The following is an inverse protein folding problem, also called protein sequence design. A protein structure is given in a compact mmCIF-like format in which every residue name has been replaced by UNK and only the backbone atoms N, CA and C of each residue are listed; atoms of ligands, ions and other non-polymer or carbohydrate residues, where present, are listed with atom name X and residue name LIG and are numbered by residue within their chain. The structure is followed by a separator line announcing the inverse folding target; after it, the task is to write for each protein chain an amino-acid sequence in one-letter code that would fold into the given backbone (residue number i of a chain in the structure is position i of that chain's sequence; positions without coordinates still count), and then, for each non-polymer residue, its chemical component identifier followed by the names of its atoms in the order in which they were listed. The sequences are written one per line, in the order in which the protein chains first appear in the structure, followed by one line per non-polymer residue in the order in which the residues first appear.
data_IF_052360963946
#
_entry.id   IF_052360963946
#
_cell.length_a   1.000
_cell.length_b   1.000
_cell.length_c   1.000
_cell.angle_alpha   90.00
_cell.angle_beta   90.00
_cell.angle_gamma   90.00
#
_symmetry.space_group_name_H-M   'P 1'
#
loop_
_entity.id
_entity.type
_entity.pdbx_description
1 polymer ?
#
# COMPACT_ATOMS: atom_id res chain seq x y z
N UNK A 1 12.99 -2.43 8.21
CA UNK A 1 12.06 -2.85 7.15
C UNK A 1 13.59 -3.93 5.84
N UNK A 2 13.27 -5.07 5.63
CA UNK A 2 13.66 -5.83 4.93
C UNK A 2 13.20 -5.67 3.49
N UNK A 3 13.54 -5.45 2.55
CA UNK A 3 12.97 -5.58 0.70
C UNK A 3 13.61 -6.89 0.47
N UNK A 4 13.29 -7.96 -0.09
CA UNK A 4 13.41 -9.12 -0.51
C UNK A 4 13.15 -9.24 -1.54
N UNK A 5 13.88 -9.62 -2.78
CA UNK A 5 13.50 -9.73 -4.33
C UNK A 5 13.75 -10.96 -4.72
N UNK A 6 13.31 -11.74 -5.61
CA UNK A 6 12.99 -12.79 -5.96
C UNK A 6 13.34 -13.17 -7.17
N UNK A 7 14.37 -13.32 -8.00
CA UNK A 7 13.86 -13.59 -9.49
C UNK A 7 13.93 -14.68 -9.76
N UNK A 8 12.74 -15.19 -10.62
CA UNK A 8 12.67 -16.41 -11.38
C UNK A 8 13.10 -16.41 -13.01
N UNK A 9 13.43 -17.79 -13.62
CA UNK A 9 13.65 -18.21 -14.54
C UNK A 9 12.77 -17.19 -15.48
N UNK A 10 13.45 -16.56 -16.68
CA UNK A 10 12.45 -15.55 -17.58
C UNK A 10 12.40 -13.93 -17.21
N UNK A 11 13.04 -14.01 -16.31
CA UNK A 11 13.32 -11.93 -15.58
C UNK A 11 11.83 -11.89 -14.94
N UNK A 12 11.27 -12.53 -14.24
CA UNK A 12 10.21 -12.22 -13.90
C UNK A 12 11.04 -11.84 -12.19
N UNK A 13 10.90 -10.91 -11.41
CA UNK A 13 11.20 -10.49 -10.14
C UNK A 13 9.96 -10.17 -9.23
N UNK A 14 10.26 -10.91 -8.19
CA UNK A 14 9.27 -10.67 -7.03
C UNK A 14 9.51 -10.07 -5.95
N UNK A 15 8.75 -8.60 -6.14
CA UNK A 15 9.25 -8.15 -4.75
C UNK A 15 8.65 -7.57 -3.89
N UNK A 16 9.01 -8.29 -2.36
CA UNK A 16 8.22 -8.28 -1.21
C UNK A 16 8.57 -8.05 -0.11
N UNK A 17 7.92 -7.64 0.85
CA UNK A 17 8.26 -7.10 2.51
C UNK A 17 8.42 -8.68 2.99
N UNK A 18 9.84 -8.78 3.30
CA UNK A 18 10.53 -9.98 4.29
C UNK A 18 10.05 -9.99 5.78
N UNK A 19 9.60 -8.33 6.25
CA UNK A 19 9.47 -8.31 7.44
C UNK A 19 8.23 -7.37 7.53
N UNK A 20 7.37 -7.01 8.61
CA UNK A 20 6.66 -6.55 8.72
C UNK A 20 7.44 -5.02 9.24
N UNK A 21 6.79 -3.45 8.90
CA UNK A 21 7.37 -2.23 8.83
C UNK A 21 6.84 -2.18 10.22
N UNK A 22 6.09 -2.48 11.15
CA UNK A 22 5.22 -1.52 12.41
C UNK A 22 5.61 -2.96 13.43
N UNK A 23 5.37 -4.44 13.04
CA UNK A 23 5.58 -4.98 14.30
C UNK A 23 6.81 -6.01 14.28
N UNK A 24 7.78 -5.77 13.00
CA UNK A 24 8.45 -6.64 12.97
C UNK A 24 8.65 -8.24 12.55
N UNK A 25 6.88 -8.59 12.23
CA UNK A 25 7.01 -10.17 12.08
C UNK A 25 7.55 -10.01 10.46
N UNK A 26 8.12 -11.23 10.58
CA UNK A 26 9.01 -11.76 9.35
C UNK A 26 8.21 -12.92 8.99
N UNK A 27 7.76 -13.28 7.65
CA UNK A 27 7.05 -13.27 6.61
C UNK A 27 7.68 -13.90 6.14
N UNK A 28 6.87 -15.80 5.90
CA UNK A 28 8.09 -16.85 5.21
C UNK A 28 7.22 -16.66 3.74
N UNK A 29 7.76 -17.27 3.15
CA UNK A 29 7.57 -17.13 1.01
C UNK A 29 6.21 -17.81 0.70
N UNK A 30 5.82 -18.34 1.75
CA UNK A 30 4.19 -18.73 1.01
C UNK A 30 3.23 -18.28 1.99
N UNK A 31 3.44 -17.55 2.92
CA UNK A 31 2.57 -17.17 3.89
C UNK A 31 1.74 -16.13 2.93
N UNK A 32 0.03 -15.87 3.46
CA UNK A 32 -0.64 -15.05 3.15
C UNK A 32 -0.03 -13.79 3.80
N UNK A 33 0.53 -12.36 3.56
CA UNK A 33 0.95 -11.61 4.37
C UNK A 33 -0.77 -10.66 4.23
N UNK A 34 -1.46 -10.84 3.67
CA UNK A 34 -2.90 -9.89 3.70
C UNK A 34 -3.38 -10.24 4.93
N UNK A 35 -2.95 -11.01 5.48
CA UNK A 35 -3.91 -11.73 6.66
C UNK A 35 -3.30 -11.29 7.73
N UNK A 36 -1.57 -11.20 7.89
CA UNK A 36 -1.01 -10.63 8.42
C UNK A 36 -1.52 -8.73 9.08
N UNK A 37 -1.18 -8.57 7.66
CA UNK A 37 -1.61 -6.61 7.27
C UNK A 37 -2.67 -6.24 7.83
N UNK A 38 -4.26 -7.74 7.70
CA UNK A 38 -5.24 -7.22 8.43
C UNK A 38 -5.12 -7.22 9.89
N UNK A 39 -4.59 -7.45 11.12
CA UNK A 39 -4.41 -7.38 11.64
C UNK A 39 -3.98 -6.06 12.78
N UNK A 40 -3.24 -4.43 11.72
CA UNK A 40 -2.69 -3.37 11.66
C UNK A 40 -3.62 -2.42 11.64
N UNK A 41 -3.75 -1.87 12.36
CA UNK A 41 -4.85 -0.22 11.93
C UNK A 41 -3.97 0.26 11.06
N UNK A 42 -4.62 1.33 10.62
CA UNK A 42 -4.57 2.03 9.04
C UNK A 42 -2.99 3.12 9.86
N UNK A 43 -3.43 3.83 11.08
CA UNK A 43 -2.83 4.22 11.76
C UNK A 43 -1.29 3.63 12.58
N UNK A 44 -0.93 2.10 12.52
CA UNK A 44 0.20 2.42 12.65
C UNK A 44 0.84 2.00 11.96
N UNK A 45 0.38 2.29 10.79
CA UNK A 45 1.45 2.53 9.18
C UNK A 45 1.82 3.86 8.99
N UNK A 46 1.09 4.80 9.82
CA UNK A 46 1.08 6.55 10.08
C UNK A 46 -0.16 7.17 8.79
N UNK A 47 -0.72 5.97 8.76
CA UNK A 47 -1.94 6.53 7.81
C UNK A 47 -3.21 6.94 8.24
N UNK A 48 -3.65 7.81 8.14
CA UNK A 48 -5.35 8.44 8.11
C UNK A 48 -6.30 7.18 8.64
N UNK A 49 -7.21 7.18 9.37
CA UNK A 49 -8.28 6.04 9.53
C UNK A 49 -8.81 5.61 8.42
N UNK A 50 -9.32 4.64 8.21
CA UNK A 50 -9.96 4.03 7.04
C UNK A 50 -11.58 5.00 6.63
N UNK A 51 -11.51 5.50 5.74
CA UNK A 51 -12.97 6.17 5.73
C UNK A 51 -12.53 8.07 5.85
N UNK A 52 -11.79 8.46 6.66
CA UNK A 52 -10.98 9.35 6.94
C UNK A 52 -10.49 10.02 5.58
N UNK A 53 -10.66 11.04 4.64
CA UNK A 53 -10.37 11.34 3.52
C UNK A 53 -9.89 12.84 3.65
N UNK A 54 -8.38 13.44 3.57
CA UNK A 54 -8.24 15.02 3.21
C UNK A 54 -9.16 15.44 2.88
N UNK A 55 -9.64 16.98 2.85
CA UNK A 55 -10.35 17.51 2.13
C UNK A 55 -9.52 17.76 0.78
N UNK A 56 -8.33 17.62 1.09
CA UNK A 56 -7.33 18.08 -0.04
C UNK A 56 -7.22 17.06 -0.98
N UNK A 57 -7.44 16.25 -0.49
CA UNK A 57 -7.45 14.55 -1.45
C UNK A 57 -8.89 14.28 -2.22
N UNK A 58 -10.13 15.01 -1.72
CA UNK A 58 -11.33 15.27 -2.37
C UNK A 58 -11.13 16.24 -3.29
N UNK A 59 -9.84 17.28 -3.26
CA UNK A 59 -10.06 18.35 -4.49
C UNK A 59 -10.17 17.47 -5.75
N UNK A 60 -10.93 17.99 -6.81
CA UNK A 60 -10.65 17.61 -9.03
C UNK A 60 -9.42 17.42 -8.84
N UNK A 61 -8.91 16.42 -9.10
CA UNK A 61 -7.30 15.90 -9.56
C UNK A 61 -7.65 17.23 -10.85
N UNK A 62 -8.14 17.37 -11.55
CA UNK A 62 -8.02 18.71 -12.48
C UNK A 62 -8.77 19.68 -12.16
N UNK A 63 -8.80 20.80 -12.06
CA UNK A 63 -8.79 22.35 -11.90
C UNK A 63 -10.32 22.73 -12.83
N UNK A 64 -11.63 22.26 -12.21
CA UNK A 64 -12.60 22.68 -12.84
C UNK A 64 -13.04 23.00 -13.89
N UNK A 65 -12.84 23.27 -14.87
CA UNK A 65 -12.76 23.47 -16.33
C UNK A 65 -13.94 22.50 -16.70
N UNK A 66 -15.76 22.96 -16.58
CA UNK A 66 -16.64 22.43 -16.98
C UNK A 66 -16.53 23.20 -18.48
N UNK A 67 -16.18 22.43 -19.50
CA UNK A 67 -16.26 22.15 -20.76
C UNK A 67 -17.87 22.78 -21.10
N UNK A 68 -18.19 23.98 -21.01
CA UNK A 68 -19.45 24.64 -21.68
C UNK A 68 -19.29 24.48 -23.21
N UNK A 69 -20.05 23.49 -23.95
CA UNK A 69 -19.88 23.64 -25.11
C UNK A 69 -21.11 24.70 -25.78
N UNK A 70 -21.16 25.14 -26.30
CA UNK A 70 -21.49 26.15 -27.18
C UNK A 70 -21.87 25.97 -28.74
#
# INVERSE_FOLDING_TARGET
MTLRIEEYSWSRKHIYLGVCPVCGYESVRKEKREYHIEGHDPEDFGLSPLGETDEEAQRPLWGGRVWRCW
#
